data_IF_388399699311
#
_entry.id   IF_388399699311
#
_cell.length_a   1.000
_cell.length_b   1.000
_cell.length_c   1.000
_cell.angle_alpha   90.00
_cell.angle_beta   90.00
_cell.angle_gamma   90.00
#
_symmetry.space_group_name_H-M   'P 1'
#
loop_
_entity.id
_entity.type
_entity.pdbx_description
1 polymer ?
#
# COMPACT_ATOMS: atom_id res chain seq x y z
N UNK A 1 6.66 32.12 -23.87
CA UNK A 1 5.78 31.50 -23.58
C UNK A 1 6.28 29.94 -23.30
N UNK A 2 6.74 29.49 -22.29
CA UNK A 2 6.83 28.47 -21.94
C UNK A 2 5.58 27.80 -20.79
N UNK A 3 4.45 27.00 -21.74
CA UNK A 3 3.19 26.41 -20.95
C UNK A 3 4.05 24.72 -19.90
N UNK A 4 4.09 26.04 -18.63
CA UNK A 4 3.79 24.79 -17.56
C UNK A 4 3.37 23.83 -17.49
N UNK A 5 3.45 22.67 -18.29
CA UNK A 5 2.92 21.12 -17.87
C UNK A 5 3.00 20.64 -16.49
N UNK A 6 1.17 21.20 -16.55
CA UNK A 6 -0.01 21.11 -15.09
C UNK A 6 1.11 19.78 -14.37
N UNK A 7 1.81 19.27 -14.07
CA UNK A 7 2.94 18.34 -13.32
C UNK A 7 1.57 17.85 -11.83
N UNK A 8 0.77 17.19 -12.43
CA UNK A 8 0.25 16.50 -11.64
C UNK A 8 1.29 15.20 -10.68
N UNK A 9 1.22 15.35 -9.61
CA UNK A 9 2.09 14.67 -8.93
C UNK A 9 1.01 13.01 -8.84
N UNK A 10 2.00 12.11 -8.37
CA UNK A 10 1.56 10.97 -8.58
C UNK A 10 0.89 10.85 -7.17
N UNK A 11 0.19 10.05 -6.87
CA UNK A 11 -0.35 9.87 -5.08
C UNK A 11 0.55 8.52 -5.11
N UNK A 12 1.25 8.59 -3.96
CA UNK A 12 2.30 7.46 -3.26
C UNK A 12 1.67 6.91 -1.97
N UNK A 13 0.51 5.89 -2.03
CA UNK A 13 0.33 5.51 -1.03
C UNK A 13 1.74 4.71 -0.04
N UNK A 14 1.76 4.25 1.23
CA UNK A 14 2.68 3.73 2.44
C UNK A 14 1.90 2.53 2.57
N UNK A 15 2.31 1.32 2.15
CA UNK A 15 1.70 -0.19 2.93
C UNK A 15 2.14 -0.51 4.48
N UNK A 16 1.92 -0.28 4.95
CA UNK A 16 2.76 -1.36 6.50
C UNK A 16 1.69 -2.58 6.94
N UNK A 17 2.53 -3.49 6.68
CA UNK A 17 1.98 -4.72 6.69
C UNK A 17 2.58 -5.48 8.28
N UNK A 18 0.93 -5.87 8.93
CA UNK A 18 0.76 -5.94 10.59
C UNK A 18 1.42 -4.83 11.21
N UNK A 19 1.17 -4.98 12.56
CA UNK A 19 0.96 -3.91 13.81
C UNK A 19 2.95 -4.80 14.24
N UNK A 20 3.34 -3.72 15.13
CA UNK A 20 4.52 -4.23 15.77
C UNK A 20 5.46 -5.19 15.18
N UNK A 21 5.64 -5.37 13.80
CA UNK A 21 6.51 -6.36 13.07
C UNK A 21 7.69 -6.01 12.79
N UNK A 22 7.93 -5.27 13.19
CA UNK A 22 9.61 -5.17 13.08
C UNK A 22 10.37 -5.90 13.63
N UNK A 23 10.47 -6.69 14.82
CA UNK A 23 11.18 -7.24 16.09
C UNK A 23 11.15 -8.61 14.97
N UNK A 24 10.20 -9.49 13.86
CA UNK A 24 10.07 -10.06 13.24
C UNK A 24 11.32 -10.58 11.95
N UNK A 25 11.95 -9.11 12.27
CA UNK A 25 13.60 -9.02 11.36
C UNK A 25 13.53 -9.39 10.06
N UNK A 26 12.32 -9.36 9.29
CA UNK A 26 12.01 -9.76 7.58
C UNK A 26 11.81 -11.18 7.73
N UNK A 27 11.40 -11.81 8.64
CA UNK A 27 11.47 -13.66 8.11
C UNK A 27 10.17 -13.79 7.97
N UNK A 28 9.06 -12.88 7.78
CA UNK A 28 7.79 -13.12 7.14
C UNK A 28 7.48 -12.71 6.15
N UNK A 29 8.57 -11.95 5.32
CA UNK A 29 8.53 -10.75 4.48
C UNK A 29 9.47 -11.55 3.32
N UNK A 30 8.95 -11.58 2.06
CA UNK A 30 9.99 -11.92 0.99
C UNK A 30 9.64 -10.60 -0.16
N UNK A 31 10.26 -10.03 0.06
CA UNK A 31 10.57 -8.89 -1.32
C UNK A 31 11.02 -9.28 -2.73
N UNK A 32 9.88 -9.00 -3.69
CA UNK A 32 10.18 -9.54 -5.26
C UNK A 32 10.93 -8.22 -5.91
N UNK A 33 10.63 -7.36 -5.41
CA UNK A 33 11.16 -6.10 -6.47
C UNK A 33 12.16 -5.29 -5.99
N UNK A 34 13.07 -4.50 -7.20
CA UNK A 34 13.68 -3.34 -6.47
C UNK A 34 13.54 -2.16 -6.03
N UNK A 35 14.15 -1.25 -5.35
CA UNK A 35 13.93 0.21 -5.41
C UNK A 35 13.78 1.14 -6.69
N UNK A 36 13.15 1.51 -7.09
CA UNK A 36 12.65 2.79 -8.20
C UNK A 36 12.52 1.55 -9.32
N UNK A 37 12.11 0.47 -8.76
CA UNK A 37 11.22 -0.73 -10.33
C UNK A 37 10.26 -0.31 -10.74
N UNK A 38 9.91 -0.04 -12.02
CA UNK A 38 8.40 0.10 -12.66
C UNK A 38 7.97 -1.33 -12.55
N UNK A 39 6.42 -1.08 -12.00
CA UNK A 39 5.57 -2.40 -11.99
C UNK A 39 4.38 -1.98 -12.02
N UNK A 40 3.75 -3.03 -12.26
CA UNK A 40 2.00 -2.54 -12.52
C UNK A 40 0.94 -3.38 -11.98
N UNK A 41 -0.47 -3.29 -12.19
CA UNK A 41 -1.67 -3.18 -11.28
C UNK A 41 -0.93 -5.07 -10.52
N UNK A 42 -0.88 -6.00 -11.88
CA UNK A 42 -1.19 -7.43 -11.52
C UNK A 42 0.25 -7.99 -11.21
N UNK A 43 1.51 -7.04 -10.85
CA UNK A 43 2.89 -7.63 -10.64
C UNK A 43 2.65 -7.30 -9.19
N UNK A 44 3.33 -8.88 -8.33
CA UNK A 44 3.15 -8.70 -7.07
C UNK A 44 4.86 -8.23 -6.62
N UNK A 45 4.55 -7.63 -5.40
CA UNK A 45 5.43 -6.76 -4.73
C UNK A 45 6.41 -7.19 -3.71
N UNK A 46 5.53 -8.01 -2.82
CA UNK A 46 5.95 -8.89 -1.53
C UNK A 46 5.32 -10.03 -1.35
N UNK A 47 5.97 -11.45 -1.07
CA UNK A 47 5.16 -11.97 -0.69
C UNK A 47 5.47 -11.84 1.16
N UNK A 48 4.09 -12.30 1.45
CA UNK A 48 3.38 -12.48 3.33
C UNK A 48 3.19 -13.83 3.41
N UNK A 49 3.94 -13.90 4.67
CA UNK A 49 3.52 -15.84 5.64
C UNK A 49 2.68 -14.38 6.50
N UNK A 50 1.56 -14.77 6.21
CA UNK A 50 0.89 -14.13 7.75
C UNK A 50 0.36 -15.29 8.90
N UNK A 51 0.59 -16.21 8.74
CA UNK A 51 0.23 -17.52 9.35
C UNK A 51 1.80 -17.36 10.53
N UNK A 52 3.23 -16.88 10.24
CA UNK A 52 3.85 -16.04 11.01
C UNK A 52 3.90 -15.04 12.00
N UNK A 53 3.50 -14.04 11.05
CA UNK A 53 2.65 -12.96 11.99
C UNK A 53 1.79 -13.19 12.86
N UNK A 54 0.78 -14.28 12.78
CA UNK A 54 -0.21 -14.55 13.97
C UNK A 54 0.48 -15.84 15.02
N UNK A 55 1.83 -16.47 14.36
CA UNK A 55 2.16 -17.61 15.09
C UNK A 55 3.20 -16.74 16.41
N UNK A 56 3.41 -15.87 15.63
CA UNK A 56 4.78 -14.71 16.96
C UNK A 56 3.60 -13.82 17.83
N UNK A 57 2.37 -14.22 17.76
CA UNK A 57 1.53 -12.74 18.59
C UNK A 57 1.57 -11.29 18.01
N UNK A 58 1.80 -11.00 16.80
CA UNK A 58 1.25 -9.97 15.84
C UNK A 58 -0.18 -9.41 15.12
N UNK A 59 -0.04 -8.23 15.20
CA UNK A 59 -1.93 -8.42 14.34
C UNK A 59 -1.30 -8.41 13.02
N UNK A 60 -1.74 -8.72 12.20
CA UNK A 60 -1.94 -9.49 11.14
C UNK A 60 -2.41 -7.94 9.89
N UNK A 61 -3.13 -6.96 10.48
CA UNK A 61 -3.56 -5.85 9.94
C UNK A 61 -2.59 -5.29 8.98
N UNK A 62 -3.34 -5.07 7.40
CA UNK A 62 -2.53 -4.22 6.35
C UNK A 62 -2.79 -2.62 6.50
N UNK A 63 -2.33 -1.77 6.71
CA UNK A 63 -2.48 -0.75 6.70
C UNK A 63 -2.12 0.30 5.22
N UNK A 64 -2.85 1.02 4.52
CA UNK A 64 -2.55 1.79 3.52
C UNK A 64 -2.50 3.23 3.59
N UNK A 65 -1.94 3.77 3.88
CA UNK A 65 -1.40 5.31 4.69
C UNK A 65 -1.09 5.96 2.96
N UNK A 66 -2.20 7.43 3.02
CA UNK A 66 -2.07 8.51 2.34
C UNK A 66 -1.14 9.35 3.00
N UNK A 67 0.62 9.82 2.69
CA UNK A 67 1.03 10.71 3.42
C UNK A 67 0.67 12.29 3.07
N UNK A 68 0.54 12.16 1.89
CA UNK A 68 -0.01 13.36 1.41
C UNK A 68 -0.98 13.53 1.13
N UNK A 69 -1.38 14.61 2.45
CA UNK A 69 -3.06 15.01 2.28
C UNK A 69 -3.37 15.69 1.15
N UNK A 70 -2.43 17.03 1.00
CA UNK A 70 -3.00 18.09 0.01
C UNK A 70 -3.32 17.96 -1.23
N UNK A 71 -3.21 16.45 -1.45
CA UNK A 71 -3.61 15.64 -2.44
C UNK A 71 -5.15 15.74 -2.55
N UNK A 72 -5.51 15.09 -1.96
CA UNK A 72 -6.78 14.22 -1.57
C UNK A 72 -7.92 14.89 -0.71
N UNK A 73 -9.19 15.16 -1.40
CA UNK A 73 -10.44 15.70 -0.71
C UNK A 73 -11.23 15.12 0.11
N UNK A 74 -11.32 13.65 0.24
CA UNK A 74 -12.67 12.42 -0.04
C UNK A 74 -11.29 11.07 0.08
N UNK A 75 -11.90 10.42 0.40
CA UNK A 75 -11.45 8.70 0.68
C UNK A 75 -12.70 8.02 1.14
N UNK A 76 -12.69 7.36 0.29
CA UNK A 76 -14.24 6.15 0.60
C UNK A 76 -14.32 4.75 0.47
N UNK A 77 -14.02 4.44 1.21
CA UNK A 77 -13.97 2.83 1.71
C UNK A 77 -14.59 1.56 1.56
N UNK A 78 -15.29 0.76 0.83
CA UNK A 78 -16.18 -0.37 1.30
C UNK A 78 -15.42 -0.77 1.71
N UNK A 79 -16.32 -1.30 3.07
CA UNK A 79 -16.60 -1.93 4.45
C UNK A 79 -16.87 -3.27 3.68
N UNK A 80 -16.40 -4.59 3.34
CA UNK A 80 -16.81 -5.43 2.81
C UNK A 80 -15.32 -6.45 2.34
N UNK A 81 -15.40 -7.57 2.22
CA UNK A 81 -14.28 -8.66 2.07
C UNK A 81 -14.26 -8.14 0.20
N UNK A 82 -13.47 -8.04 -0.39
CA UNK A 82 -12.68 -7.81 -1.74
C UNK A 82 -11.53 -9.10 -2.26
N UNK A 83 -11.58 -9.49 -3.31
CA UNK A 83 -10.69 -10.26 -3.74
C UNK A 83 -9.65 -9.56 -4.52
N UNK A 84 -8.40 -10.12 -5.04
CA UNK A 84 -7.12 -9.32 -5.63
C UNK A 84 -7.84 -8.74 -7.04
N UNK A 85 -7.62 -7.94 -7.13
CA UNK A 85 -7.48 -7.06 -8.94
C UNK A 85 -9.64 -6.16 -8.39
N UNK A 86 -9.97 -6.40 -7.38
CA UNK A 86 -11.08 -5.89 -7.07
C UNK A 86 -11.22 -4.30 -6.77
N UNK A 87 -11.88 -3.11 -6.48
CA UNK A 87 -11.89 -1.91 -6.02
C UNK A 87 -12.57 -1.96 -4.49
N UNK A 88 -11.31 -2.08 -3.96
CA UNK A 88 -11.94 -1.40 -2.42
C UNK A 88 -12.23 0.01 -1.35
N UNK A 89 -12.02 0.79 -2.92
CA UNK A 89 -12.58 2.25 -2.38
C UNK A 89 -12.06 3.08 -3.38
N UNK A 90 -12.56 4.65 -2.98
CA UNK A 90 -12.19 5.52 -4.07
C UNK A 90 -11.86 6.73 -3.22
N UNK A 91 -10.58 7.80 -4.21
CA UNK A 91 -10.04 8.81 -3.40
C UNK A 91 -10.48 10.15 -4.88
N UNK A 92 -11.17 10.82 -4.02
CA UNK A 92 -11.24 12.08 -4.72
C UNK A 92 -9.90 13.01 -4.31
N UNK A 93 -9.87 13.68 -5.65
CA UNK A 93 -8.48 14.66 -5.74
C UNK A 93 -8.83 16.24 -5.54
N UNK A 94 -7.75 16.65 -4.38
CA UNK A 94 -7.80 18.13 -4.62
C UNK A 94 -7.73 18.98 -6.20
#
# INVERSE_FOLDING_TARGET
>A
MVQKEKNRETLRPLYRIGLDTVELKGEPFKILVEENQHVTTTEPLVKVDFDKIVACEKDPTVIVAFIEQAQISEITVQDKTVDHGEVCGEIKRT
#
